data_IF_187885549024
#
_entry.id   IF_187885549024
#
_cell.length_a   1.000
_cell.length_b   1.000
_cell.length_c   1.000
_cell.angle_alpha   90.00
_cell.angle_beta   90.00
_cell.angle_gamma   90.00
#
_symmetry.space_group_name_H-M   'P 1'
#
loop_
_entity.id
_entity.type
_entity.pdbx_description
1 polymer ?
#
# COMPACT_ATOMS: atom_id res chain seq x y z
N UNK A 1 43.92 67.33 -32.74
CA UNK A 1 44.47 66.63 -31.16
C UNK A 1 43.73 67.09 -30.52
N UNK A 2 42.21 66.20 -30.12
CA UNK A 2 42.04 65.25 -30.03
C UNK A 2 42.69 64.46 -28.73
N UNK A 3 42.10 63.39 -27.70
CA UNK A 3 42.28 62.80 -26.65
C UNK A 3 43.17 62.79 -25.61
N UNK A 4 43.13 63.47 -24.43
CA UNK A 4 43.26 62.99 -23.12
C UNK A 4 42.29 63.72 -22.57
N UNK A 5 41.21 62.77 -22.25
CA UNK A 5 40.25 62.81 -20.90
C UNK A 5 38.93 61.67 -20.69
N UNK A 6 40.24 60.77 -20.90
CA UNK A 6 39.19 59.02 -20.58
C UNK A 6 40.23 58.08 -20.02
N UNK A 7 41.00 58.40 -18.72
CA UNK A 7 41.47 57.58 -18.02
C UNK A 7 41.37 57.63 -16.23
N UNK A 8 40.07 57.97 -15.99
CA UNK A 8 39.60 57.62 -14.30
C UNK A 8 38.30 57.42 -14.49
N UNK A 9 37.64 56.77 -15.10
CA UNK A 9 36.64 56.05 -14.94
C UNK A 9 36.53 54.83 -15.37
N UNK A 10 37.71 54.03 -15.94
CA UNK A 10 37.72 52.41 -15.86
C UNK A 10 38.58 51.82 -14.56
N UNK A 11 38.68 52.19 -13.35
CA UNK A 11 39.25 51.94 -12.54
C UNK A 11 38.18 51.49 -11.10
N UNK A 12 37.14 51.65 -11.11
CA UNK A 12 35.66 51.70 -9.88
C UNK A 12 34.79 50.64 -10.73
N UNK A 13 34.68 49.78 -12.07
CA UNK A 13 34.18 49.04 -12.28
C UNK A 13 34.31 47.65 -12.15
N UNK A 14 35.96 47.24 -11.38
CA UNK A 14 36.48 45.70 -10.88
C UNK A 14 36.32 45.67 -9.75
N UNK A 15 35.68 46.12 -8.80
CA UNK A 15 35.39 45.53 -7.31
C UNK A 15 33.74 45.59 -6.98
N UNK A 16 33.19 45.76 -7.91
CA UNK A 16 31.80 44.87 -6.99
C UNK A 16 30.95 43.57 -7.75
N UNK A 17 31.43 43.02 -7.89
CA UNK A 17 31.37 41.23 -8.47
C UNK A 17 32.01 40.41 -7.22
N UNK A 18 32.35 40.50 -6.08
CA UNK A 18 32.88 39.73 -5.10
C UNK A 18 32.36 40.21 -3.90
N UNK A 19 30.45 39.93 -3.94
CA UNK A 19 29.72 39.55 -2.75
C UNK A 19 28.46 39.27 -3.77
N UNK A 20 27.83 38.43 -3.84
CA UNK A 20 27.93 37.19 -2.52
C UNK A 20 27.71 35.67 -3.30
N UNK A 21 28.55 34.87 -3.62
CA UNK A 21 28.22 33.86 -2.96
C UNK A 21 28.73 33.33 -1.96
N UNK A 22 27.47 33.06 -1.23
CA UNK A 22 27.47 33.11 0.52
C UNK A 22 28.52 31.48 0.12
N UNK A 23 29.27 31.64 1.24
CA UNK A 23 30.16 30.76 1.71
C UNK A 23 29.38 29.85 2.28
N UNK A 24 28.21 29.29 1.81
CA UNK A 24 27.46 27.73 2.39
C UNK A 24 28.51 26.83 2.64
N UNK A 25 28.86 26.49 3.76
CA UNK A 25 29.50 25.08 3.58
C UNK A 25 29.03 24.45 3.37
N UNK A 26 29.54 23.63 2.50
CA UNK A 26 29.33 21.72 1.80
C UNK A 26 28.73 21.14 3.06
N UNK A 27 27.25 21.11 3.30
CA UNK A 27 26.54 20.17 4.19
C UNK A 27 26.62 19.12 3.78
N UNK A 28 26.85 18.39 3.95
CA UNK A 28 26.84 16.65 3.74
C UNK A 28 25.45 16.87 4.45
N UNK A 29 24.55 16.58 3.24
CA UNK A 29 22.64 16.05 4.01
C UNK A 29 22.65 14.98 4.55
N UNK A 30 23.14 14.06 3.50
CA UNK A 30 22.96 12.38 2.94
C UNK A 30 23.20 12.14 4.69
N UNK A 31 24.64 12.02 5.08
CA UNK A 31 25.05 11.44 6.41
C UNK A 31 23.83 12.14 7.84
N UNK A 32 23.18 13.24 7.78
CA UNK A 32 22.91 14.19 8.46
C UNK A 32 21.27 13.53 8.30
N UNK A 33 20.31 13.50 7.29
CA UNK A 33 19.60 12.67 7.34
C UNK A 33 19.47 11.32 8.41
N UNK A 34 20.35 10.26 7.60
CA UNK A 34 20.53 9.01 8.39
C UNK A 34 20.52 9.07 9.95
N UNK A 35 21.39 9.98 10.39
CA UNK A 35 21.73 10.36 11.59
C UNK A 35 20.23 10.76 12.32
N UNK A 36 19.63 12.02 11.82
CA UNK A 36 18.15 11.92 12.24
C UNK A 36 17.27 10.92 11.82
N UNK A 37 16.89 10.43 10.91
CA UNK A 37 15.83 9.22 10.62
C UNK A 37 16.56 8.46 12.17
N UNK A 38 17.66 7.80 12.44
CA UNK A 38 17.98 6.78 13.40
C UNK A 38 17.21 7.74 14.86
N UNK A 39 17.44 9.06 14.90
CA UNK A 39 16.97 9.73 16.41
C UNK A 39 15.62 8.76 16.18
N UNK A 40 14.93 9.59 15.40
CA UNK A 40 13.64 9.49 15.13
C UNK A 40 13.04 8.08 15.92
N UNK A 41 13.79 6.68 14.83
CA UNK A 41 13.08 5.05 15.37
C UNK A 41 13.81 5.13 16.94
N UNK A 42 14.45 6.01 17.39
CA UNK A 42 14.81 5.68 18.82
C UNK A 42 13.42 6.45 19.61
N UNK A 43 12.90 7.42 19.26
CA UNK A 43 12.22 7.64 19.67
C UNK A 43 12.41 9.49 20.23
N UNK A 44 13.61 9.99 19.41
CA UNK A 44 14.28 11.02 20.13
C UNK A 44 13.93 12.17 19.21
N UNK A 45 12.75 12.50 18.94
CA UNK A 45 12.15 13.64 17.72
C UNK A 45 12.82 14.75 17.77
N UNK A 46 13.22 15.24 19.25
CA UNK A 46 13.58 16.65 19.44
C UNK A 46 15.14 16.83 18.36
N UNK A 47 15.74 15.38 18.81
CA UNK A 47 16.84 15.64 18.10
C UNK A 47 16.89 15.58 16.80
N UNK A 48 16.31 14.87 16.41
CA UNK A 48 15.61 14.38 14.88
C UNK A 48 15.51 15.85 14.47
N UNK A 49 14.64 16.46 14.98
CA UNK A 49 14.13 17.91 14.25
C UNK A 49 15.25 18.78 14.26
N UNK A 50 16.22 18.65 15.77
CA UNK A 50 17.47 19.86 15.45
C UNK A 50 18.40 19.47 14.31
N UNK A 51 18.76 18.36 13.67
CA UNK A 51 19.45 17.33 12.66
C UNK A 51 18.56 18.04 11.03
N UNK A 52 17.15 17.87 10.81
CA UNK A 52 16.88 18.42 9.83
C UNK A 52 16.81 19.62 9.48
N UNK A 53 16.88 20.68 10.66
CA UNK A 53 16.77 21.51 10.63
C UNK A 53 18.28 22.78 10.01
N UNK A 54 19.30 21.59 10.09
CA UNK A 54 20.11 22.14 9.75
C UNK A 54 20.46 22.16 7.82
N UNK A 55 19.58 21.34 7.09
CA UNK A 55 19.68 21.10 6.10
C UNK A 55 18.97 22.40 5.25
N UNK A 56 19.61 23.18 4.51
CA UNK A 56 19.46 24.32 3.81
C UNK A 56 18.52 24.39 2.60
N UNK A 57 17.00 25.40 2.44
CA UNK A 57 16.53 25.12 1.57
C UNK A 57 17.36 25.11 0.11
N UNK A 58 18.61 25.25 -0.07
CA UNK A 58 18.96 25.21 -1.26
C UNK A 58 19.51 23.48 -1.33
N UNK A 59 19.45 22.69 -0.55
CA UNK A 59 19.94 21.60 -0.93
C UNK A 59 19.00 20.87 -1.46
N UNK A 60 19.77 19.52 -2.65
CA UNK A 60 19.22 19.17 -3.36
C UNK A 60 18.26 17.52 -2.37
N UNK A 61 18.24 17.92 -1.56
CA UNK A 61 17.69 16.76 0.31
C UNK A 61 16.57 17.65 0.51
N UNK A 62 16.56 18.60 0.13
CA UNK A 62 15.70 19.88 1.51
C UNK A 62 14.19 19.11 1.27
N UNK A 63 13.89 18.72 0.25
CA UNK A 63 12.03 18.31 -0.13
C UNK A 63 11.80 16.92 1.13
N UNK A 64 12.79 16.24 0.97
CA UNK A 64 13.50 15.00 1.69
C UNK A 64 13.54 15.30 3.50
N UNK A 65 14.07 16.25 3.63
CA UNK A 65 14.35 16.79 4.78
C UNK A 65 13.12 16.99 5.42
N UNK A 66 12.31 18.38 4.86
CA UNK A 66 10.53 18.44 4.70
C UNK A 66 9.97 17.72 5.17
N UNK A 67 9.74 16.13 4.49
CA UNK A 67 9.40 15.32 4.53
C UNK A 67 9.50 14.66 6.06
N UNK A 68 10.62 14.42 6.55
CA UNK A 68 11.02 13.72 7.82
C UNK A 68 11.12 14.88 8.93
N UNK A 69 11.01 15.97 8.93
CA UNK A 69 10.76 16.76 9.98
C UNK A 69 9.32 17.10 9.96
N UNK A 70 8.58 16.98 9.25
CA UNK A 70 7.31 17.23 9.14
C UNK A 70 6.72 16.02 10.15
N UNK A 71 7.37 15.08 9.82
CA UNK A 71 7.06 13.52 10.50
C UNK A 71 7.04 13.51 11.79
N UNK A 72 8.50 13.88 12.15
CA UNK A 72 9.18 14.37 13.58
C UNK A 72 8.57 15.51 13.79
N UNK A 73 7.77 16.15 14.11
CA UNK A 73 7.37 17.36 14.33
C UNK A 73 5.76 16.88 15.16
N UNK A 74 5.20 15.75 13.62
CA UNK A 74 3.74 15.42 14.08
C UNK A 74 4.01 14.04 15.40
N UNK A 75 5.02 13.75 15.46
CA UNK A 75 5.23 12.62 16.23
C UNK A 75 5.75 13.19 18.24
N UNK A 76 6.31 14.21 18.05
CA UNK A 76 6.41 15.50 18.78
C UNK A 76 5.17 15.98 19.34
N UNK A 77 4.29 16.08 18.43
CA UNK A 77 2.77 16.51 18.99
C UNK A 77 2.63 18.02 18.68
N UNK A 78 3.84 18.27 17.98
CA UNK A 78 3.87 20.06 17.62
C UNK A 78 3.09 20.20 15.49
N UNK A 79 2.00 20.08 15.92
CA UNK A 79 0.90 19.92 14.39
C UNK A 79 0.82 21.33 13.84
N UNK A 80 1.11 22.31 14.80
CA UNK A 80 1.41 23.89 13.80
C UNK A 80 2.88 23.87 12.95
N UNK A 81 3.93 23.23 13.83
CA UNK A 81 5.33 23.44 12.55
C UNK A 81 5.15 22.15 11.82
N UNK A 82 4.23 20.60 12.14
CA UNK A 82 4.69 19.90 10.77
C UNK A 82 3.21 20.48 9.90
N UNK A 83 2.16 21.28 9.88
CA UNK A 83 1.26 22.16 9.10
C UNK A 83 2.25 22.56 8.11
N UNK A 84 3.14 23.40 8.36
CA UNK A 84 3.89 24.88 7.89
C UNK A 84 5.01 23.78 7.07
N UNK A 85 5.69 22.90 7.44
CA UNK A 85 6.44 21.99 6.41
C UNK A 85 5.79 21.51 5.54
N UNK A 86 5.13 20.96 5.87
CA UNK A 86 4.01 19.88 4.78
C UNK A 86 3.74 20.62 3.66
N UNK A 87 3.05 21.96 4.36
CA UNK A 87 3.16 23.23 2.88
C UNK A 87 4.12 23.70 2.54
N UNK A 88 5.17 23.80 3.25
CA UNK A 88 6.14 24.48 2.54
C UNK A 88 7.04 23.09 1.50
N UNK A 89 6.98 22.16 1.75
CA UNK A 89 7.09 21.18 1.04
C UNK A 89 6.30 20.71 -0.33
N UNK A 90 5.09 20.62 -0.26
CA UNK A 90 3.96 20.66 -1.25
C UNK A 90 3.96 21.97 -2.45
N UNK A 91 4.62 22.74 -1.50
CA UNK A 91 4.67 24.49 -2.70
C UNK A 91 6.00 24.28 -3.49
N UNK A 92 6.76 23.55 -2.94
CA UNK A 92 7.97 23.20 -3.65
C UNK A 92 7.83 22.57 -5.77
N UNK A 93 8.61 23.46 -6.17
CA UNK A 93 8.55 22.98 -7.42
C UNK A 93 9.65 21.89 -8.47
N UNK A 94 10.39 21.75 -7.58
CA UNK A 94 12.00 20.79 -7.57
C UNK A 94 11.24 19.45 -6.80
N UNK A 95 12.25 18.79 -7.05
CA UNK A 95 12.11 17.53 -6.58
C UNK A 95 10.77 16.79 -6.10
N UNK A 96 9.66 16.15 -7.25
CA UNK A 96 8.58 15.38 -6.79
C UNK A 96 8.36 14.40 -6.11
N UNK A 97 9.42 13.87 -6.26
CA UNK A 97 9.83 12.14 -5.72
C UNK A 97 8.91 12.14 -4.33
N UNK A 98 9.00 12.91 -3.58
CA UNK A 98 8.52 12.82 -2.42
C UNK A 98 6.80 13.56 -2.08
N UNK A 99 6.77 13.97 -3.20
CA UNK A 99 5.20 14.74 -2.88
C UNK A 99 3.71 13.86 -3.02
N UNK A 100 4.06 13.06 -3.54
CA UNK A 100 2.95 11.29 -2.66
C UNK A 100 2.68 11.44 -1.21
N UNK A 101 4.01 11.07 -0.67
CA UNK A 101 4.32 11.27 0.56
C UNK A 101 3.96 12.05 1.81
N UNK A 102 4.14 13.55 1.38
CA UNK A 102 4.01 14.50 1.50
C UNK A 102 2.22 14.94 1.75
N UNK A 103 1.80 14.82 0.65
CA UNK A 103 0.27 14.98 0.47
C UNK A 103 -0.23 13.69 1.74
N UNK A 104 0.30 12.54 1.94
CA UNK A 104 -0.55 11.65 2.66
C UNK A 104 -0.19 11.74 3.83
N UNK A 105 1.34 12.11 4.48
CA UNK A 105 1.21 13.27 6.04
C UNK A 105 0.85 14.21 6.24
N UNK A 106 0.41 15.19 5.66
CA UNK A 106 -0.98 16.62 5.11
C UNK A 106 -1.93 15.88 5.83
N UNK A 107 -2.64 14.78 4.87
CA UNK A 107 -4.21 14.57 4.63
C UNK A 107 -4.15 14.13 6.13
N UNK A 108 -2.90 12.82 7.10
CA UNK A 108 -3.24 12.43 8.11
C UNK A 108 -3.09 13.12 9.14
N UNK A 109 -2.09 14.04 8.76
CA UNK A 109 -2.69 15.06 10.34
C UNK A 109 -3.39 16.20 10.28
N UNK A 110 -4.31 16.37 9.09
CA UNK A 110 -5.63 17.31 9.05
C UNK A 110 -6.53 16.08 9.57
N UNK A 111 -6.37 14.74 9.46
CA UNK A 111 -7.30 13.64 9.70
C UNK A 111 -7.18 13.42 11.17
N UNK A 112 -6.44 13.76 11.60
CA UNK A 112 -5.82 13.24 13.10
C UNK A 112 -6.35 14.37 13.96
N UNK A 113 -6.39 15.50 13.51
CA UNK A 113 -6.75 17.03 13.51
C UNK A 113 -8.66 16.80 14.02
N UNK A 114 -9.14 15.59 13.30
CA UNK A 114 -10.47 15.98 13.12
C UNK A 114 -10.86 16.44 12.18
N UNK A 115 -10.42 16.83 11.10
CA UNK A 115 -11.13 17.76 10.05
C UNK A 115 -11.12 16.55 9.01
N UNK A 116 -11.75 15.96 9.25
CA UNK A 116 -11.73 14.39 8.31
C UNK A 116 -12.00 14.74 6.47
N UNK A 117 -13.24 15.50 6.44
CA UNK A 117 -13.50 15.81 5.30
C UNK A 117 -12.73 16.81 4.45
N UNK A 118 -12.26 17.86 4.84
CA UNK A 118 -10.65 18.05 4.61
C UNK A 118 -9.59 17.49 3.97
N UNK A 119 -9.17 16.27 5.14
CA UNK A 119 -8.85 15.17 4.87
C UNK A 119 -8.48 14.20 3.79
N UNK A 120 -9.79 14.13 3.37
CA UNK A 120 -10.75 13.34 2.65
C UNK A 120 -10.48 14.52 0.43
N UNK A 121 -10.47 15.62 0.76
CA UNK A 121 -10.28 16.34 -0.08
C UNK A 121 -8.71 16.46 -0.80
N UNK A 122 -8.10 16.65 0.59
CA UNK A 122 -6.24 16.15 -0.20
C UNK A 122 -6.32 15.24 -0.32
N UNK A 123 -6.78 14.07 0.27
CA UNK A 123 -6.47 12.79 -0.52
C UNK A 123 -7.04 12.64 -1.99
N UNK A 124 -8.06 12.78 -2.52
CA UNK A 124 -8.55 13.10 -3.74
C UNK A 124 -7.91 13.65 -4.73
N UNK A 125 -7.25 14.78 -4.15
CA UNK A 125 -6.28 15.66 -4.96
C UNK A 125 -5.22 14.97 -5.15
N UNK A 126 -4.44 14.66 -4.48
CA UNK A 126 -3.46 13.01 -4.32
C UNK A 126 -3.52 11.94 -5.02
N UNK A 127 -4.72 11.37 -4.91
CA UNK A 127 -5.04 10.22 -5.60
C UNK A 127 -4.86 10.52 -7.45
N UNK A 128 -5.52 11.82 -7.42
CA UNK A 128 -6.00 12.15 -9.00
C UNK A 128 -4.46 12.39 -9.45
N UNK A 129 -3.39 12.95 -8.95
CA UNK A 129 -2.13 12.79 -9.22
C UNK A 129 -1.46 11.52 -9.32
N UNK A 130 -1.65 10.94 -7.98
CA UNK A 130 -0.64 9.49 -8.18
C UNK A 130 -1.90 8.17 -7.74
N UNK A 131 -2.26 7.88 -8.64
CA UNK A 131 -3.39 7.20 -9.02
C UNK A 131 -3.31 5.30 -8.22
N UNK A 132 -1.60 5.48 -8.63
CA UNK A 132 -0.93 3.88 -7.93
C UNK A 132 -0.36 4.22 -6.77
N UNK A 133 0.00 5.22 -5.98
CA UNK A 133 0.32 5.60 -4.78
C UNK A 133 -0.49 4.75 -3.71
N UNK A 134 -0.35 3.58 -3.09
CA UNK A 134 -1.05 2.97 -1.99
C UNK A 134 -1.35 3.28 -0.64
N UNK A 135 -0.65 3.78 -0.12
CA UNK A 135 -0.66 4.65 1.03
C UNK A 135 -1.83 5.73 0.97
N UNK A 136 -1.71 6.26 -0.23
CA UNK A 136 -3.37 7.74 0.01
C UNK A 136 -4.18 6.86 -0.01
N UNK A 137 -4.35 5.74 -1.07
CA UNK A 137 -5.62 5.05 -1.01
C UNK A 137 -6.23 4.18 0.71
N UNK A 138 -5.17 3.58 1.17
CA UNK A 138 -5.39 3.30 2.32
C UNK A 138 -5.88 3.90 3.63
N UNK A 139 -5.01 5.32 3.48
CA UNK A 139 -5.06 6.45 4.64
C UNK A 139 -6.42 6.74 4.05
N UNK A 140 -7.03 7.13 3.27
CA UNK A 140 -8.59 7.94 2.59
C UNK A 140 -9.62 6.64 3.33
N UNK A 141 -9.48 5.40 2.99
CA UNK A 141 -10.13 4.70 3.19
C UNK A 141 -10.55 4.13 4.71
N UNK A 142 -9.45 4.41 5.83
CA UNK A 142 -9.07 4.72 6.97
C UNK A 142 -10.04 5.55 7.53
N UNK A 143 -10.01 7.00 6.94
CA UNK A 143 -10.75 8.36 7.26
C UNK A 143 -12.06 7.77 6.90
N UNK A 144 -12.46 6.87 5.57
CA UNK A 144 -14.00 7.16 5.26
C UNK A 144 -14.69 5.99 6.15
N UNK A 145 -14.22 5.01 6.80
CA UNK A 145 -14.14 4.01 7.95
C UNK A 145 -14.73 4.63 9.33
N UNK A 146 -13.63 5.89 9.90
CA UNK A 146 -14.26 6.78 10.63
C UNK A 146 -15.06 7.61 10.87
N UNK A 147 -15.79 8.12 9.24
CA UNK A 147 -16.95 8.45 9.20
C UNK A 147 -18.21 7.45 9.15
N UNK A 148 -18.16 6.07 8.97
CA UNK A 148 -18.97 5.40 8.95
C UNK A 148 -19.46 5.28 7.11
N UNK A 149 -18.15 5.83 6.29
CA UNK A 149 -19.19 5.73 4.68
C UNK A 149 -17.79 4.15 4.64
N UNK A 150 -19.06 3.10 4.91
CA UNK A 150 -17.50 1.68 4.28
C UNK A 150 -18.05 1.43 3.37
N UNK A 151 -19.22 1.56 2.47
CA UNK A 151 -19.49 1.11 0.99
C UNK A 151 -17.82 1.77 0.22
N UNK A 152 -17.81 3.23 0.66
CA UNK A 152 -16.78 3.86 -0.37
C UNK A 152 -15.19 3.38 0.10
N UNK A 153 -15.01 3.21 1.19
CA UNK A 153 -13.74 2.38 1.99
C UNK A 153 -13.54 0.86 0.92
N UNK A 154 -14.57 0.29 1.15
CA UNK A 154 -14.88 -0.85 0.34
C UNK A 154 -14.08 -0.99 -1.02
N UNK A 155 -14.54 -0.42 -1.79
CA UNK A 155 -14.25 0.02 -3.31
C UNK A 155 -12.76 0.78 -3.64
N UNK A 156 -12.12 1.62 -2.43
CA UNK A 156 -11.19 2.14 -2.57
C UNK A 156 -9.84 0.92 -2.24
N UNK A 157 -10.59 -0.09 -1.15
CA UNK A 157 -9.88 -0.71 -0.38
C UNK A 157 -9.32 -1.99 -1.42
N UNK A 158 -10.66 -2.24 -2.09
CA UNK A 158 -10.37 -3.29 -3.74
C UNK A 158 -9.30 -3.07 -4.67
N UNK A 159 -9.50 -1.81 -4.84
CA UNK A 159 -8.64 -0.94 -6.05
C UNK A 159 -7.03 -0.89 -5.04
N UNK A 160 -6.91 -0.68 -3.95
CA UNK A 160 -6.00 -0.62 -3.88
C UNK A 160 -5.12 -1.86 -3.49
N UNK A 161 -6.25 -2.88 -3.40
CA UNK A 161 -5.48 -4.51 -3.40
C UNK A 161 -4.93 -4.98 -4.44
N UNK A 162 -5.57 -4.64 -5.38
CA UNK A 162 -5.41 -4.90 -6.88
C UNK A 162 -4.02 -3.97 -7.43
N UNK A 163 -3.80 -3.17 -6.77
CA UNK A 163 -2.28 -2.04 -7.02
C UNK A 163 -1.51 -2.87 -5.76
N UNK A 164 -1.41 -3.31 -5.35
CA UNK A 164 -0.55 -3.66 -4.11
C UNK A 164 -0.94 -4.40 -3.44
N UNK A 165 -0.85 -5.92 -3.64
CA UNK A 165 -1.76 -6.89 -2.45
C UNK A 165 -0.97 -7.13 -1.49
N UNK A 166 0.11 -6.41 -1.71
CA UNK A 166 0.82 -6.40 -0.06
C UNK A 166 0.57 -5.35 0.71
N UNK A 167 0.07 -4.57 0.64
CA UNK A 167 -0.79 -3.98 1.12
C UNK A 167 -1.17 -4.28 2.39
N UNK A 168 -0.66 -4.88 3.46
CA UNK A 168 -1.27 -5.53 4.91
C UNK A 168 -2.41 -4.80 5.66
N UNK A 169 -2.60 -3.53 5.73
CA UNK A 169 -3.14 -3.12 6.67
C UNK A 169 -4.40 -3.10 5.74
N UNK A 170 -4.50 -2.70 4.33
CA UNK A 170 -6.03 -2.88 3.34
C UNK A 170 -6.75 -4.12 3.76
N UNK A 171 -6.01 -5.42 3.76
CA UNK A 171 -6.75 -6.32 3.95
C UNK A 171 -7.29 -6.49 5.29
N UNK A 172 -6.80 -6.10 6.31
CA UNK A 172 -7.56 -5.86 8.14
C UNK A 172 -8.70 -4.59 7.38
N UNK A 173 -8.28 -3.58 6.86
CA UNK A 173 -9.36 -2.54 6.83
C UNK A 173 -10.74 -3.02 5.79
N UNK A 174 -10.16 -3.53 4.60
CA UNK A 174 -11.50 -4.39 4.09
C UNK A 174 -12.09 -5.19 4.99
N UNK A 175 -11.89 -6.13 5.87
CA UNK A 175 -12.20 -6.77 6.89
C UNK A 175 -13.43 -5.83 7.70
N UNK A 176 -12.83 -4.70 8.03
CA UNK A 176 -13.79 -3.39 8.86
C UNK A 176 -14.86 -3.37 7.99
N UNK A 177 -14.50 -2.93 6.93
CA UNK A 177 -15.37 -2.26 5.92
C UNK A 177 -16.52 -3.26 5.58
N UNK A 178 -15.92 -4.42 5.42
CA UNK A 178 -17.17 -5.53 5.14
C UNK A 178 -18.38 -5.88 6.54
N UNK A 179 -17.61 -5.74 7.78
CA UNK A 179 -18.20 -5.76 8.86
C UNK A 179 -19.19 -4.54 9.19
N UNK A 180 -18.95 -3.33 8.94
CA UNK A 180 -19.42 -1.94 9.19
C UNK A 180 -20.75 -2.32 8.19
N UNK A 181 -20.76 -2.71 7.37
CA UNK A 181 -21.71 -3.26 6.46
C UNK A 181 -22.65 -4.77 6.23
N UNK A 182 -22.44 -5.36 7.88
CA UNK A 182 -23.26 -6.54 7.93
C UNK A 182 -23.04 -7.97 6.58
N UNK A 183 -21.81 -7.66 6.00
CA UNK A 183 -21.32 -8.48 5.13
C UNK A 183 -20.00 -9.79 5.88
N UNK A 184 -20.69 -10.63 6.83
CA UNK A 184 -19.68 -11.30 7.92
C UNK A 184 -19.02 -12.14 7.40
N UNK A 185 -19.20 -12.55 5.87
CA UNK A 185 -18.26 -14.05 5.08
C UNK A 185 -17.09 -13.40 4.68
N UNK A 186 -17.70 -12.50 4.01
CA UNK A 186 -16.36 -10.92 3.36
C UNK A 186 -15.55 -10.74 4.76
N UNK A 187 -15.84 -10.26 5.18
CA UNK A 187 -15.52 -9.55 6.93
C UNK A 187 -14.50 -10.65 7.38
N UNK A 188 -14.86 -11.97 7.59
CA UNK A 188 -14.36 -13.24 8.03
C UNK A 188 -12.60 -13.35 6.90
N UNK A 189 -13.24 -13.51 6.01
CA UNK A 189 -12.20 -13.73 4.51
C UNK A 189 -10.94 -12.59 4.51
N UNK A 190 -11.79 -11.42 4.49
CA UNK A 190 -10.76 -10.36 4.89
C UNK A 190 -9.42 -10.60 6.26
N UNK A 191 -10.31 -10.75 6.83
CA UNK A 191 -9.43 -10.89 8.44
C UNK A 191 -8.32 -12.35 8.63
N UNK A 192 -8.66 -13.65 8.11
CA UNK A 192 -7.68 -14.51 7.92
C UNK A 192 -6.69 -14.23 6.50
N UNK A 193 -7.22 -13.06 5.65
CA UNK A 193 -6.32 -12.65 4.88
C UNK A 193 -5.34 -11.77 5.26
N UNK A 194 -5.60 -11.08 6.15
CA UNK A 194 -4.76 -9.91 6.73
C UNK A 194 -3.70 -10.79 7.80
N UNK A 195 -3.96 -12.11 8.51
CA UNK A 195 -3.52 -12.59 9.21
C UNK A 195 -2.62 -13.56 8.04
N UNK A 196 -2.73 -14.13 7.25
CA UNK A 196 -2.32 -14.90 5.95
C UNK A 196 -0.74 -13.47 5.45
N UNK A 197 -0.95 -12.35 5.47
CA UNK A 197 -0.48 -11.42 5.07
C UNK A 197 0.80 -11.06 6.05
N UNK A 198 0.39 -10.61 7.37
CA UNK A 198 1.40 -10.77 8.42
C UNK A 198 0.73 -11.50 9.37
N UNK A 199 1.16 -12.33 10.25
CA UNK A 199 0.79 -13.06 11.56
C UNK A 199 1.35 -12.12 12.62
N UNK A 200 1.95 -11.54 12.40
CA UNK A 200 2.35 -10.40 13.65
C UNK A 200 2.21 -9.10 13.35
N UNK A 201 1.15 -8.54 12.46
CA UNK A 201 0.89 -7.17 11.91
C UNK A 201 0.56 -6.35 13.24
N UNK A 202 0.32 -5.22 13.01
CA UNK A 202 -0.16 -4.14 14.04
C UNK A 202 -1.70 -4.62 14.61
N UNK A 203 -2.69 -4.92 13.83
CA UNK A 203 -3.83 -5.13 14.33
C UNK A 203 -3.95 -6.39 14.40
N UNK A 204 -3.27 -7.40 14.69
CA UNK A 204 -3.14 -8.85 15.22
C UNK A 204 -4.19 -8.86 15.92
N UNK A 205 -4.19 -8.26 17.35
CA UNK A 205 -4.93 -8.90 18.35
C UNK A 205 -6.52 -8.39 17.81
N UNK A 206 -6.79 -6.87 17.78
CA UNK A 206 -8.03 -6.69 17.14
C UNK A 206 -8.29 -7.69 15.99
N UNK A 207 -7.86 -8.27 15.12
CA UNK A 207 -8.23 -9.00 13.99
C UNK A 207 -8.65 -10.24 14.47
N UNK A 208 -8.24 -11.08 15.84
CA UNK A 208 -8.30 -11.91 16.38
C UNK A 208 -9.40 -11.61 16.76
N UNK A 209 -9.39 -10.47 17.84
CA UNK A 209 -10.97 -10.26 18.71
C UNK A 209 -12.10 -10.17 17.52
N UNK A 210 -12.27 -9.59 16.34
CA UNK A 210 -13.18 -9.43 15.46
C UNK A 210 -13.39 -11.27 14.23
N UNK A 211 -12.32 -11.37 14.59
CA UNK A 211 -12.56 -13.69 14.35
C UNK A 211 -13.44 -13.97 15.23
N UNK A 212 -13.10 -14.10 16.44
CA UNK A 212 -13.79 -14.39 17.76
C UNK A 212 -15.38 -14.10 18.06
N UNK A 213 -15.23 -12.83 17.13
CA UNK A 213 -16.96 -11.90 17.65
C UNK A 213 -17.34 -12.50 17.14
N UNK A 214 -17.13 -12.79 15.25
CA UNK A 214 -17.91 -13.45 14.16
C UNK A 214 -18.09 -15.00 14.13
N UNK A 215 -17.07 -15.39 14.61
CA UNK A 215 -16.56 -17.53 15.00
C UNK A 215 -18.15 -17.47 16.23
N UNK A 216 -17.80 -16.85 17.22
CA UNK A 216 -18.96 -17.04 18.22
C UNK A 216 -20.15 -16.60 17.77
N UNK A 217 -20.74 -16.16 16.77
CA UNK A 217 -22.09 -15.34 16.72
C UNK A 217 -22.62 -14.99 17.85
N UNK A 218 -21.87 -13.73 18.26
CA UNK A 218 -21.75 -12.72 19.12
C UNK A 218 -23.00 -11.83 19.15
N UNK A 219 -23.61 -11.02 20.13
CA UNK A 219 -24.51 -10.00 19.95
C UNK A 219 -24.40 -9.06 18.99
N UNK A 220 -22.89 -8.73 19.01
CA UNK A 220 -22.97 -7.31 18.42
C UNK A 220 -22.47 -7.45 16.91
N UNK A 221 -22.37 -9.05 16.49
CA UNK A 221 -22.17 -8.66 14.71
C UNK A 221 -23.54 -8.93 14.82
N UNK A 222 -24.78 -9.61 15.70
CA UNK A 222 -25.93 -9.25 14.87
C UNK A 222 -26.56 -7.85 14.78
N UNK A 223 -26.19 -6.93 15.32
CA UNK A 223 -26.32 -5.71 15.10
C UNK A 223 -26.46 -4.97 13.76
N UNK A 224 -24.86 -5.47 13.35
CA UNK A 224 -24.34 -5.23 12.07
C UNK A 224 -25.07 -6.03 10.47
N UNK A 225 -25.57 -7.11 11.12
CA UNK A 225 -26.82 -7.98 10.24
C UNK A 225 -27.91 -7.53 10.19
N UNK A 226 -28.34 -7.16 11.13
CA UNK A 226 -29.92 -6.33 11.39
C UNK A 226 -29.60 -5.48 10.41
N UNK A 227 -28.33 -4.36 10.78
CA UNK A 227 -28.82 -3.06 9.99
C UNK A 227 -28.20 -2.82 8.52
N UNK A 228 -27.85 -3.85 8.04
CA UNK A 228 -27.07 -4.36 6.50
C UNK A 228 -28.36 -3.64 5.91
N UNK A 229 -27.91 -3.29 4.58
CA UNK A 229 -28.92 -2.24 3.41
C UNK A 229 -29.09 -3.52 2.66
N UNK A 230 -28.30 -4.39 1.92
CA UNK A 230 -28.51 -5.58 1.22
C UNK A 230 -28.36 -7.19 1.60
N UNK A 231 -29.39 -8.02 1.28
CA UNK A 231 -28.81 -9.04 1.36
C UNK A 231 -28.04 -10.03 1.24
N UNK A 232 -27.05 -11.02 1.29
CA UNK A 232 -25.89 -11.64 1.03
C UNK A 232 -26.75 -11.71 -0.40
N UNK A 233 -25.51 -12.08 -1.27
CA UNK A 233 -25.81 -12.80 -2.58
C UNK A 233 -25.51 -14.51 -2.50
N UNK A 234 -26.33 -14.94 -3.56
CA UNK A 234 -26.45 -16.66 -3.66
C UNK A 234 -25.01 -16.91 -2.93
N UNK A 235 -23.84 -16.54 -3.67
CA UNK A 235 -22.32 -16.93 -3.32
C UNK A 235 -21.90 -17.37 -2.10
N UNK A 236 -22.97 -15.74 -1.16
CA UNK A 236 -22.62 -15.87 0.03
C UNK A 236 -23.30 -16.75 1.00
N UNK A 237 -24.67 -16.79 0.81
CA UNK A 237 -25.53 -17.11 1.20
C UNK A 237 -26.23 -18.31 2.63
N UNK A 238 -25.34 -19.50 1.50
CA UNK A 238 -25.20 -20.41 2.78
C UNK A 238 -23.83 -20.36 3.41
N UNK A 239 -23.02 -19.66 3.13
CA UNK A 239 -21.58 -19.29 3.74
C UNK A 239 -21.68 -18.60 5.12
N UNK A 240 -22.75 -17.90 5.13
CA UNK A 240 -23.48 -16.84 6.26
C UNK A 240 -24.18 -17.93 7.06
N UNK A 241 -25.01 -18.35 7.07
CA UNK A 241 -26.31 -19.62 7.44
C UNK A 241 -25.17 -20.50 8.34
N UNK A 242 -24.10 -21.09 7.62
CA UNK A 242 -23.58 -21.78 8.26
C UNK A 242 -22.41 -21.31 9.15
N UNK A 243 -22.38 -20.24 8.92
CA UNK A 243 -21.34 -19.40 10.08
C UNK A 243 -22.42 -19.03 11.57
N UNK A 244 -23.26 -18.35 11.03
CA UNK A 244 -24.63 -18.19 12.04
C UNK A 244 -24.91 -19.63 12.61
N UNK A 245 -25.35 -20.80 12.33
CA UNK A 245 -25.82 -21.59 12.41
C UNK A 245 -25.08 -22.23 13.79
N UNK A 246 -23.68 -21.83 14.04
CA UNK A 246 -22.58 -22.45 15.06
C UNK A 246 -22.60 -23.94 14.30
N UNK A 247 -22.74 -24.62 13.47
CA UNK A 247 -22.64 -25.77 13.03
C UNK A 247 -20.98 -26.34 13.56
N UNK A 248 -20.43 -25.46 12.80
CA UNK A 248 -18.99 -25.51 13.17
C UNK A 248 -18.27 -26.31 14.24
N UNK A 249 -18.79 -25.65 15.88
CA UNK A 249 -19.22 -25.62 16.87
C UNK A 249 -19.86 -27.18 17.27
N UNK A 250 -20.47 -27.33 16.74
CA UNK A 250 -21.18 -28.76 17.50
C UNK A 250 -19.46 -29.86 17.69
N UNK A 251 -20.14 -30.86 18.84
CA UNK A 251 -19.16 -31.37 19.08
C UNK A 251 -18.45 -32.37 18.48
N UNK A 252 -19.62 -32.82 17.47
CA UNK A 252 -19.42 -34.24 16.66
C UNK A 252 -18.13 -33.83 15.13
N UNK A 253 -18.36 -32.14 14.99
CA UNK A 253 -18.00 -31.66 13.45
C UNK A 253 -16.50 -32.11 13.56
N UNK A 254 -15.81 -32.71 13.34
CA UNK A 254 -14.38 -32.98 13.45
C UNK A 254 -13.49 -31.87 12.60
N UNK A 255 -12.66 -31.65 13.98
CA UNK A 255 -11.57 -30.60 13.55
C UNK A 255 -10.10 -31.08 12.70
N UNK A 256 -10.06 -30.26 11.85
CA UNK A 256 -8.96 -31.13 10.80
C UNK A 256 -7.47 -30.72 11.65
N UNK A 257 -7.36 -29.69 12.62
CA UNK A 257 -6.17 -29.07 13.07
C UNK A 257 -6.31 -29.43 14.95
N UNK A 258 -5.21 -29.65 15.80
CA UNK A 258 -5.18 -29.73 17.27
C UNK A 258 -5.78 -28.89 17.85
N UNK A 259 -5.55 -27.17 17.05
CA UNK A 259 -5.80 -25.99 17.80
C UNK A 259 -7.64 -25.60 17.36
N UNK A 260 -8.40 -26.36 18.42
CA UNK A 260 -9.34 -26.78 18.42
C UNK A 260 -10.36 -25.71 19.01
N UNK A 261 -10.48 -24.65 18.76
CA UNK A 261 -11.25 -23.19 18.80
C UNK A 261 -12.34 -23.16 17.78
N UNK A 262 -12.94 -22.18 18.27
CA UNK A 262 -14.03 -21.55 17.62
C UNK A 262 -14.01 -20.62 16.33
N UNK A 263 -12.63 -20.26 16.04
CA UNK A 263 -12.27 -18.98 14.82
C UNK A 263 -11.91 -20.41 14.25
N UNK A 264 -10.78 -21.29 14.51
CA UNK A 264 -10.20 -22.56 13.94
C UNK A 264 -11.52 -23.29 13.24
N UNK A 265 -12.55 -23.72 13.71
CA UNK A 265 -13.54 -24.43 13.26
C UNK A 265 -14.20 -23.79 12.21
N UNK A 266 -14.46 -22.58 12.57
CA UNK A 266 -15.19 -21.47 11.36
C UNK A 266 -14.69 -21.26 10.23
N UNK A 267 -13.00 -20.91 10.36
CA UNK A 267 -12.18 -21.38 8.69
C UNK A 267 -12.14 -22.50 8.47
N UNK A 268 -12.50 -23.49 9.00
CA UNK A 268 -12.40 -25.18 8.31
C UNK A 268 -13.72 -24.81 7.26
N UNK A 269 -14.74 -24.84 8.53
CA UNK A 269 -16.26 -25.19 7.54
C UNK A 269 -16.01 -24.21 6.44
N UNK A 270 -15.85 -22.54 6.29
CA UNK A 270 -16.03 -22.14 5.17
C UNK A 270 -14.94 -22.78 4.22
N UNK A 271 -13.67 -22.93 4.36
CA UNK A 271 -12.49 -23.83 3.40
C UNK A 271 -13.53 -25.23 2.69
N UNK A 272 -14.00 -25.33 3.29
CA UNK A 272 -14.64 -26.58 3.19
C UNK A 272 -16.18 -26.68 2.14
N UNK A 273 -16.67 -25.70 1.97
CA UNK A 273 -17.78 -25.09 1.67
C UNK A 273 -17.96 -23.88 0.56
N UNK A 274 -16.61 -23.28 1.02
CA UNK A 274 -16.54 -22.22 -0.34
C UNK A 274 -16.45 -23.14 -1.96
N UNK A 275 -17.43 -22.35 -2.61
CA UNK A 275 -17.38 -22.20 -4.07
C UNK A 275 -16.79 -21.54 -4.51
N UNK A 276 -16.14 -21.92 -6.11
CA UNK A 276 -15.57 -20.49 -6.96
C UNK A 276 -16.54 -20.27 -7.93
N UNK A 277 -16.91 -19.39 -8.01
CA UNK A 277 -17.68 -18.99 -9.36
C UNK A 277 -16.83 -18.03 -10.53
N UNK A 278 -16.64 -18.75 -11.47
CA UNK A 278 -16.16 -17.63 -12.66
C UNK A 278 -16.82 -16.34 -13.23
N UNK A 279 -17.95 -16.77 -12.87
CA UNK A 279 -18.64 -15.49 -13.91
C UNK A 279 -19.72 -14.67 -12.96
N UNK A 280 -19.09 -14.71 -11.31
CA UNK A 280 -19.23 -14.14 -10.01
C UNK A 280 -18.13 -12.81 -10.57
N UNK A 281 -18.67 -11.28 -10.37
CA UNK A 281 -18.10 -10.15 -10.10
C UNK A 281 -17.57 -9.70 -8.80
N UNK A 282 -17.82 -10.59 -8.02
CA UNK A 282 -17.32 -10.47 -6.56
C UNK A 282 -16.21 -10.16 -6.68
N UNK A 283 -15.28 -9.27 -6.18
CA UNK A 283 -14.06 -8.97 -5.40
C UNK A 283 -13.58 -10.07 -4.37
N UNK A 284 -14.16 -11.03 -3.65
CA UNK A 284 -13.46 -11.95 -2.95
C UNK A 284 -13.91 -13.28 -3.44
N UNK A 285 -14.61 -13.14 -4.39
CA UNK A 285 -14.94 -14.53 -5.14
C UNK A 285 -13.79 -14.41 -5.91
N UNK A 286 -13.09 -13.54 -6.39
CA UNK A 286 -12.24 -13.33 -7.49
C UNK A 286 -10.71 -13.36 -7.06
N UNK A 287 -10.80 -12.63 -6.03
CA UNK A 287 -9.55 -11.98 -5.70
C UNK A 287 -8.64 -13.38 -4.05
N UNK A 288 -9.86 -14.14 -3.47
CA UNK A 288 -9.20 -14.61 -2.13
C UNK A 288 -9.65 -16.21 -2.55
N UNK A 289 -11.07 -16.16 -2.98
CA UNK A 289 -11.08 -18.09 -2.83
C UNK A 289 -10.60 -18.63 -3.82
N UNK A 290 -10.00 -18.51 -4.89
CA UNK A 290 -9.19 -19.32 -5.91
C UNK A 290 -8.01 -19.94 -4.93
N UNK A 291 -7.24 -19.05 -3.83
CA UNK A 291 -6.15 -19.37 -3.16
C UNK A 291 -6.59 -20.18 -2.26
N UNK A 292 -8.04 -19.99 -1.39
CA UNK A 292 -7.82 -20.79 -0.26
C UNK A 292 -8.93 -22.11 -0.72
N UNK A 293 -9.72 -22.78 -1.90
CA UNK A 293 -9.64 -23.24 -2.20
C UNK A 293 -8.94 -24.53 -2.54
N UNK A 294 -7.37 -23.63 -3.16
CA UNK A 294 -6.48 -25.01 -3.92
C UNK A 294 -5.61 -25.00 -2.72
N UNK A 295 -5.37 -24.24 -1.27
CA UNK A 295 -4.58 -24.12 0.03
C UNK A 295 -5.80 -25.54 0.35
N UNK A 296 -7.16 -26.12 0.12
CA UNK A 296 -7.60 -26.86 0.80
C UNK A 296 -7.62 -27.92 0.46
N UNK A 297 -7.81 -27.78 -1.38
CA UNK A 297 -7.52 -29.09 -2.01
C UNK A 297 -6.34 -29.70 -1.79
N UNK A 298 -5.52 -29.09 -2.09
CA UNK A 298 -3.41 -29.35 -1.26
C UNK A 298 -3.72 -29.94 -0.12
N UNK A 299 -4.70 -30.35 0.66
CA UNK A 299 -4.07 -30.31 1.70
C UNK A 299 -3.53 -29.35 2.90
N UNK A 300 -3.38 -28.29 2.38
CA UNK A 300 -2.48 -27.14 3.02
C UNK A 300 -3.25 -26.26 4.33
N UNK A 301 -4.06 -26.99 4.78
CA UNK A 301 -4.87 -26.32 5.51
C UNK A 301 -4.34 -26.27 7.11
N UNK A 302 -3.98 -27.45 7.29
CA UNK A 302 -3.31 -27.19 8.75
C UNK A 302 -2.23 -26.56 8.70
N UNK A 303 -1.49 -26.59 8.15
CA UNK A 303 -0.07 -25.85 7.48
C UNK A 303 -0.52 -24.12 7.73
N UNK A 304 -1.66 -24.13 7.25
CA UNK A 304 -2.35 -22.58 7.15
C UNK A 304 -2.57 -22.02 8.33
N UNK A 305 -3.06 -22.56 9.25
CA UNK A 305 -3.99 -22.35 10.28
C UNK A 305 -2.95 -22.13 11.23
N UNK A 306 -1.83 -23.23 11.69
CA UNK A 306 -0.65 -22.81 11.85
C UNK A 306 0.10 -21.53 11.78
N UNK A 307 0.50 -21.23 10.63
CA UNK A 307 1.13 -20.50 9.84
C UNK A 307 0.31 -18.52 10.80
N UNK A 308 -0.78 -18.97 10.35
CA UNK A 308 -1.91 -17.14 10.62
C UNK A 308 -1.79 -16.98 11.92
N UNK A 309 -1.71 -17.63 13.13
CA UNK A 309 -1.43 -17.76 14.02
C UNK A 309 -0.40 -17.70 14.60
N UNK A 310 1.18 -18.33 13.91
CA UNK A 310 2.43 -18.33 14.56
C UNK A 310 2.57 -16.62 15.20
N UNK A 311 1.95 -15.62 15.35
CA UNK A 311 2.22 -14.87 16.62
C UNK A 311 1.71 -15.29 18.21
N UNK A 312 0.96 -16.02 17.83
CA UNK A 312 -0.09 -16.84 19.52
C UNK A 312 1.31 -17.63 20.03
N UNK A 313 1.17 -17.06 21.23
CA UNK A 313 2.19 -18.15 22.08
C UNK A 313 1.81 -19.08 22.63
N UNK A 314 1.74 -20.03 22.32
CA UNK A 314 1.11 -21.18 22.10
C UNK A 314 1.96 -22.45 21.87
N UNK A 315 2.93 -22.70 22.80
CA UNK A 315 3.48 -24.32 22.34
C UNK A 315 3.45 -25.26 21.50
N UNK A 316 2.14 -25.37 20.98
CA UNK A 316 2.06 -26.68 19.96
C UNK A 316 2.07 -25.46 19.15
N UNK A 317 1.45 -24.37 18.57
CA UNK A 317 1.58 -23.93 17.23
C UNK A 317 3.34 -23.39 16.79
N UNK A 318 4.07 -23.24 18.38
CA UNK A 318 5.29 -22.72 17.57
C UNK A 318 6.22 -24.13 17.42
N UNK A 319 5.96 -25.03 17.95
CA UNK A 319 6.61 -26.41 17.90
C UNK A 319 5.79 -26.88 16.21
N UNK A 320 5.00 -26.71 15.80
CA UNK A 320 4.37 -27.13 14.52
C UNK A 320 5.09 -26.64 13.60
N UNK A 321 5.18 -24.96 13.59
CA UNK A 321 5.97 -23.77 12.57
C UNK A 321 7.40 -24.66 12.98
N UNK A 322 7.90 -24.38 13.66
CA UNK A 322 9.43 -24.75 13.51
C UNK A 322 9.48 -26.80 12.93
N UNK A 323 8.66 -27.68 13.47
CA UNK A 323 8.86 -28.85 12.94
C UNK A 323 8.69 -28.67 11.13
N UNK A 324 7.41 -28.28 11.01
CA UNK A 324 7.17 -27.77 9.61
C UNK A 324 7.49 -26.73 8.42
N UNK A 325 8.60 -26.14 8.84
CA UNK A 325 9.29 -25.17 8.67
C UNK A 325 9.32 -25.60 6.85
N UNK A 326 9.51 -26.19 6.33
CA UNK A 326 9.20 -26.72 4.81
C UNK A 326 8.37 -26.12 4.12
N UNK A 327 7.36 -26.86 4.93
CA UNK A 327 5.70 -26.93 4.47
C UNK A 327 4.95 -25.44 4.43
N UNK A 328 5.48 -24.53 5.68
CA UNK A 328 5.24 -23.30 6.02
C UNK A 328 5.59 -22.58 4.76
N UNK A 329 7.34 -22.80 4.42
CA UNK A 329 7.84 -21.98 3.46
C UNK A 329 7.35 -22.01 2.38
N UNK A 330 7.00 -22.76 1.86
CA UNK A 330 6.66 -23.37 0.18
C UNK A 330 4.96 -22.95 0.33
N UNK A 331 3.65 -23.40 1.22
CA UNK A 331 2.80 -22.16 1.28
C UNK A 331 3.06 -20.64 1.14
N UNK A 332 3.99 -20.20 2.02
CA UNK A 332 4.19 -19.20 1.68
C UNK A 332 4.78 -18.22 0.37
N UNK A 333 5.49 -19.25 0.00
CA UNK A 333 6.24 -18.95 -1.48
C UNK A 333 4.96 -19.32 -3.03
N UNK A 334 3.99 -20.11 -2.08
CA UNK A 334 2.97 -20.24 -3.38
C UNK A 334 1.62 -19.08 -2.84
N UNK A 335 1.70 -18.43 -1.56
CA UNK A 335 0.97 -17.39 -1.73
C UNK A 335 1.38 -15.72 -2.53
N UNK A 336 2.25 -16.18 -2.19
CA UNK A 336 3.52 -14.71 -2.61
C UNK A 336 3.07 -14.67 -4.28
N UNK A 337 4.08 -16.24 -5.22
CA UNK A 337 3.61 -15.97 -6.48
C UNK A 337 1.95 -15.70 -6.79
N UNK A 338 1.09 -16.25 -5.93
CA UNK A 338 -0.64 -15.64 -6.37
C UNK A 338 -0.73 -14.48 -6.19
N UNK A 339 -0.44 -13.97 -5.20
CA UNK A 339 -0.32 -12.17 -5.23
C UNK A 339 0.52 -11.65 -6.10
N UNK A 340 1.60 -12.26 -6.50
CA UNK A 340 2.45 -11.65 -7.70
C UNK A 340 1.68 -11.56 -8.56
N UNK A 341 1.06 -12.39 -9.34
CA UNK A 341 0.04 -12.65 -10.61
C UNK A 341 -1.18 -11.21 -10.15
N UNK A 342 -1.50 -11.30 -9.40
CA UNK A 342 -2.23 -10.34 -9.17
C UNK A 342 -2.14 -8.72 -9.17
N UNK A 343 -0.66 -8.26 -8.48
CA UNK A 343 0.32 -7.33 -8.77
C UNK A 343 0.48 -6.79 -10.56
N UNK A 344 1.32 -8.06 -10.89
CA UNK A 344 1.70 -7.48 -12.39
C UNK A 344 0.84 -7.78 -13.25
N UNK A 345 -0.69 -8.19 -13.45
CA UNK A 345 -1.43 -8.23 -13.97
C UNK A 345 -2.48 -6.92 -13.62
N UNK A 346 -2.37 -6.76 -12.64
CA UNK A 346 -3.72 -6.33 -12.18
C UNK A 346 -5.40 -6.53 -12.39
N UNK A 347 -5.22 -7.38 -12.50
CA UNK A 347 -6.49 -8.39 -13.14
C UNK A 347 -7.57 -9.02 -12.54
N UNK A 348 -8.71 -8.62 -11.92
CA UNK A 348 -9.07 -9.31 -11.10
C UNK A 348 -9.62 -10.63 -10.80
N UNK A 349 -10.13 -11.05 -12.05
CA UNK A 349 -10.77 -12.05 -12.70
C UNK A 349 -9.49 -13.10 -12.62
N UNK A 350 -9.68 -14.19 -11.81
CA UNK A 350 -8.19 -15.34 -11.88
C UNK A 350 -8.50 -16.03 -12.91
N UNK A 351 -9.41 -16.22 -13.96
CA UNK A 351 -9.09 -17.22 -15.07
C UNK A 351 -8.64 -16.03 -16.09
N UNK A 352 -8.63 -14.82 -15.86
CA UNK A 352 -7.99 -14.32 -16.72
C UNK A 352 -6.77 -12.98 -16.52
N UNK A 353 -6.08 -13.68 -15.22
CA UNK A 353 -4.54 -13.49 -14.66
C UNK A 353 -3.59 -13.66 -16.33
N UNK A 354 -3.67 -15.23 -16.19
CA UNK A 354 -2.74 -15.58 -17.26
C UNK A 354 -2.51 -14.74 -18.82
N UNK A 355 -3.61 -14.67 -18.90
CA UNK A 355 -3.99 -14.47 -20.21
C UNK A 355 -4.15 -12.20 -20.60
N UNK A 356 -3.84 -12.07 -19.49
CA UNK A 356 -3.72 -10.47 -19.26
C UNK A 356 -2.35 -9.81 -20.37
N UNK A 357 -3.16 -9.06 -21.30
CA UNK A 357 -2.10 -7.96 -22.53
C UNK A 357 -1.38 -7.40 -21.72
N UNK A 358 -1.83 -6.58 -20.61
CA UNK A 358 -0.91 -5.55 -20.29
C UNK A 358 -0.33 -6.52 -18.59
N UNK A 359 1.21 -5.58 -18.68
CA UNK A 359 1.64 -6.40 -17.18
C UNK A 359 2.41 -5.28 -16.87
N UNK A 360 2.49 -5.23 -15.34
CA UNK A 360 3.15 -4.03 -14.73
C UNK A 360 4.47 -4.52 -13.94
N UNK A 361 5.69 -3.65 -14.50
CA UNK A 361 7.19 -3.34 -13.82
C UNK A 361 6.84 -3.03 -12.29
N UNK A 362 7.54 -3.50 -10.96
CA UNK A 362 7.30 -3.14 -9.92
C UNK A 362 8.53 -3.20 -10.13
N UNK A 363 9.24 -1.72 -9.61
CA UNK A 363 10.67 -1.32 -8.59
C UNK A 363 10.59 -0.89 -7.32
N UNK A 364 11.23 -1.60 -6.29
CA UNK A 364 11.28 -0.87 -4.72
C UNK A 364 9.83 -0.39 -4.35
N UNK A 365 8.85 -1.75 -4.60
CA UNK A 365 7.53 -1.51 -4.10
C UNK A 365 6.48 -0.58 -4.90
N UNK A 366 7.21 0.36 -6.02
CA UNK A 366 6.47 1.03 -6.91
C UNK A 366 6.28 0.40 -8.42
N UNK A 367 4.92 0.72 -9.00
CA UNK A 367 4.93 0.57 -10.47
C UNK A 367 6.59 1.42 -11.56
N UNK A 368 7.16 0.73 -11.74
CA UNK A 368 8.63 1.08 -13.00
C UNK A 368 7.87 1.30 -14.41
N UNK A 369 6.86 0.56 -14.87
CA UNK A 369 6.68 0.72 -16.03
C UNK A 369 5.36 -0.30 -16.49
N UNK A 370 4.89 -0.57 -17.31
CA UNK A 370 3.30 -0.89 -18.03
C UNK A 370 3.54 -1.39 -19.23
N UNK A 371 3.34 -2.49 -19.69
CA UNK A 371 3.51 -2.92 -21.51
C UNK A 371 2.88 -4.22 -21.58
N UNK A 372 3.42 -4.85 -22.60
CA UNK A 372 3.24 -6.32 -22.75
C UNK A 372 4.30 -6.89 -23.29
N UNK A 373 4.41 -8.53 -23.07
CA UNK A 373 5.78 -9.41 -23.27
C UNK A 373 4.96 -10.14 -23.77
N UNK A 374 6.36 -10.41 -25.14
CA UNK A 374 6.21 -11.49 -25.59
C UNK A 374 5.58 -12.76 -25.09
N UNK A 375 5.45 -13.88 -26.10
CA UNK A 375 5.22 -15.26 -25.14
C UNK A 375 5.74 -16.09 -24.57
N UNK A 376 7.46 -15.35 -24.86
CA UNK A 376 8.49 -16.21 -23.41
C UNK A 376 8.38 -15.32 -22.30
N UNK A 377 7.91 -14.40 -21.99
CA UNK A 377 7.40 -13.64 -21.17
C UNK A 377 8.90 -12.56 -20.90
N UNK A 378 9.41 -12.73 -21.15
CA UNK A 378 10.83 -11.98 -21.10
C UNK A 378 10.80 -10.51 -21.98
N UNK A 379 10.79 -10.69 -23.27
CA UNK A 379 10.94 -9.50 -24.06
C UNK A 379 9.59 -8.38 -24.28
N UNK A 380 9.94 -7.24 -24.00
CA UNK A 380 9.22 -6.40 -24.16
C UNK A 380 8.53 -6.24 -25.57
N UNK A 381 7.56 -6.27 -25.64
CA UNK A 381 6.66 -5.75 -26.95
C UNK A 381 5.44 -4.96 -27.43
N UNK A 382 4.90 -4.36 -28.10
CA UNK A 382 4.43 -3.00 -28.00
C UNK A 382 4.71 -2.08 -27.59
N UNK A 383 3.72 -1.44 -27.17
CA UNK A 383 3.60 -0.02 -26.55
C UNK A 383 3.62 -0.36 -25.05
N UNK A 384 5.09 0.52 -24.61
CA UNK A 384 5.36 0.57 -22.81
C UNK A 384 5.59 1.86 -22.56
N UNK A 385 5.13 2.10 -21.30
CA UNK A 385 5.38 3.43 -20.56
C UNK A 385 6.07 3.11 -19.42
N UNK A 386 7.38 3.84 -19.25
CA UNK A 386 8.10 3.57 -17.51
C UNK A 386 7.81 4.55 -16.74
N UNK A 387 7.73 4.33 -15.33
CA UNK A 387 7.51 5.60 -14.54
C UNK A 387 8.83 6.40 -13.87
N UNK A 388 9.29 7.20 -13.06
CA UNK A 388 9.53 7.80 -12.05
C UNK A 388 8.60 7.07 -10.70
N UNK A 389 9.82 6.45 -9.29
CA UNK A 389 9.12 6.16 -8.31
C UNK A 389 8.38 6.54 -7.90
N UNK A 390 7.50 7.78 -7.89
CA UNK A 390 6.27 8.28 -7.60
C UNK A 390 5.45 8.28 -8.68
N UNK A 391 5.29 7.59 -9.59
CA UNK A 391 4.51 7.16 -10.32
C UNK A 391 4.54 8.40 -11.88
N UNK A 392 5.04 9.55 -11.47
CA UNK A 392 5.45 10.11 -12.91
C UNK A 392 5.69 9.82 -14.55
N UNK A 393 5.12 9.71 -15.33
CA UNK A 393 5.36 9.23 -16.56
C UNK A 393 7.07 9.63 -16.29
N UNK A 394 7.98 8.66 -16.73
CA UNK A 394 9.44 9.23 -17.24
C UNK A 394 9.33 8.47 -18.41
N UNK A 395 9.63 8.42 -19.58
CA UNK A 395 9.16 7.71 -20.87
C UNK A 395 8.36 6.84 -21.70
N UNK A 396 7.85 6.76 -22.98
CA UNK A 396 7.12 6.00 -23.37
C UNK A 396 7.24 5.57 -24.56
N UNK A 397 7.63 4.93 -25.56
CA UNK A 397 7.65 4.29 -26.68
C UNK A 397 7.25 2.90 -26.72
N UNK A 398 7.91 2.20 -28.47
CA UNK A 398 7.11 1.29 -28.88
C UNK A 398 8.00 0.43 -28.79
N UNK A 399 8.63 -1.37 -28.39
CA UNK A 399 9.11 -2.50 -28.80
C UNK A 399 8.62 -3.31 -29.99
N UNK A 400 9.33 -3.43 -30.49
CA UNK A 400 8.86 -4.79 -31.91
C UNK A 400 9.08 -6.41 -31.35
N UNK A 401 8.69 -6.97 -32.12
CA UNK A 401 8.77 -8.29 -31.95
C UNK A 401 10.02 -8.96 -31.21
N UNK A 402 11.34 -8.22 -31.75
CA UNK A 402 12.34 -8.74 -31.14
C UNK A 402 12.64 -8.43 -29.75
N UNK A 403 12.25 -7.18 -29.13
CA UNK A 403 12.17 -6.87 -27.92
C UNK A 403 13.05 -5.48 -27.97
N UNK A 404 13.46 -4.70 -29.41
CA UNK A 404 14.08 -3.94 -29.88
C UNK A 404 13.25 -2.95 -29.69
N UNK A 405 13.63 -1.34 -29.09
CA UNK A 405 13.07 -0.22 -29.20
C UNK A 405 12.79 0.44 -30.77
N UNK A 406 11.64 0.58 -31.18
CA UNK A 406 11.24 0.78 -32.79
C UNK A 406 10.70 2.71 -32.36
N UNK A 407 10.58 3.15 -33.70
CA UNK A 407 9.77 4.48 -33.60
C UNK A 407 10.42 5.78 -33.12
N UNK A 408 9.43 6.17 -32.08
CA UNK A 408 9.57 7.39 -31.42
C UNK A 408 9.51 7.03 -29.86
N UNK A 409 10.33 7.07 -29.40
CA UNK A 409 10.39 7.50 -27.93
C UNK A 409 10.45 9.15 -27.17
N UNK A 410 9.11 9.32 -26.30
CA UNK A 410 9.20 10.34 -25.48
C UNK A 410 9.99 10.49 -24.54
N UNK A 411 10.65 10.96 -23.67
CA UNK A 411 11.34 11.65 -22.17
C UNK A 411 10.51 12.49 -21.46
N UNK A 412 10.18 12.33 -20.33
CA UNK A 412 9.90 13.62 -19.85
C UNK A 412 10.87 13.75 -18.37
N UNK A 413 10.79 14.55 -17.66
CA UNK A 413 11.57 15.21 -16.46
C UNK A 413 10.19 14.74 -15.68
N UNK A 414 10.75 14.78 -14.28
CA UNK A 414 9.67 14.36 -13.25
C UNK A 414 8.63 15.17 -12.62
N UNK A 415 8.66 16.25 -13.67
CA UNK A 415 7.65 17.48 -13.09
C UNK A 415 6.40 17.10 -14.22
N UNK A 416 6.69 16.19 -15.13
CA UNK A 416 5.85 16.01 -16.57
C UNK A 416 6.18 16.72 -17.33
N UNK A 417 7.37 17.98 -17.71
CA UNK A 417 8.00 18.46 -18.72
C UNK A 417 8.17 17.24 -19.84
N UNK A 418 8.12 17.55 -20.92
CA UNK A 418 9.03 16.92 -22.00
C UNK A 418 9.95 16.92 -21.83
N UNK A 419 10.89 16.14 -21.86
CA UNK A 419 12.35 16.14 -22.17
C UNK A 419 13.23 16.11 -23.41
N UNK A 420 12.75 15.19 -24.00
CA UNK A 420 13.20 14.90 -25.39
C UNK A 420 12.55 14.12 -25.88
N UNK A 421 12.96 14.12 -27.20
CA UNK A 421 12.34 12.87 -28.02
C UNK A 421 13.55 12.30 -28.95
N UNK A 422 13.32 10.55 -29.02
CA UNK A 422 14.06 9.91 -29.76
C UNK A 422 13.73 9.41 -31.28
N UNK A 423 14.02 9.06 -31.81
CA UNK A 423 13.79 8.51 -32.57
C UNK A 423 15.08 7.10 -33.21
N UNK A 424 14.42 5.77 -33.12
CA UNK A 424 15.07 5.03 -32.53
C UNK A 424 15.38 4.19 -34.09
#
# INVERSE_FOLDING_TARGET
MKQSLTLTLLFCLFFSVISAQENNPLIASGPIIESAVKKYDDGLYKEAIALYKKIPRSDTNYVWALYELGMSYTADSQFTEALRVYTEGLSLKQEREREPDLYNNYASLIDDMGDHEKALAIYDTAIAKYPTYSPLMLNKATTLLKLNRSVEAESLLQKNLLINPYSISSHYMLGLAALQQGKIVQSFISYFSYLMMSPDGRYFQNCVNNLSVIANNRDDIRQFIDNRKESPSDSYQLLEQIILSKIALDKNYKSLVKLDDAICRQIQVLFEKMEYNATDNDFWMQYYIPLYKKIFEEKKFETYVYYIFSNVNIEAIQNYNKKNKKEKDALISEIVAYLNDIRVTRELFFEKRQKASTRYMISDGAVSGKGAYASDGEKLIGPWEFYYPAGNLRSAGKYNDNGEQEGTWNYYYQNGAKESLKIM
#
